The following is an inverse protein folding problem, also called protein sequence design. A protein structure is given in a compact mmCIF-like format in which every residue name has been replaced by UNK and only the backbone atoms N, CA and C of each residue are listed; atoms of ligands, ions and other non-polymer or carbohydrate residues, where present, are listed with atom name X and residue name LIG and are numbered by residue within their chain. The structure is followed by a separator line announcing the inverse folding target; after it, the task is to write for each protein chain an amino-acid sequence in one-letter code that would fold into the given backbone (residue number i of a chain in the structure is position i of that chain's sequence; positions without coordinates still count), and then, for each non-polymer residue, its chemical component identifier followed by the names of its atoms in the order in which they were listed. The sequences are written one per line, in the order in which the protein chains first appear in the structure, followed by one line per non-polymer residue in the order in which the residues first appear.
data_IF_137991452606
#
_entry.id   IF_137991452606
#
_cell.length_a   1.000
_cell.length_b   1.000
_cell.length_c   1.000
_cell.angle_alpha   90.00
_cell.angle_beta   90.00
_cell.angle_gamma   90.00
#
_symmetry.space_group_name_H-M   'P 1'
#
loop_
_entity.id
_entity.type
_entity.pdbx_description
1 polymer ?
#
# COMPACT_ATOMS: atom_id res chain seq x y z
N UNK A 1 -15.79 9.85 -67.42
CA UNK A 1 -14.42 10.13 -66.95
C UNK A 1 -14.07 10.52 -66.41
N UNK A 2 -13.77 10.02 -65.30
CA UNK A 2 -12.88 10.38 -63.97
C UNK A 2 -11.94 11.62 -64.03
N UNK A 3 -11.44 12.04 -62.87
CA UNK A 3 -10.33 12.68 -62.87
C UNK A 3 -9.95 11.66 -61.50
N UNK A 4 -8.91 11.05 -60.88
CA UNK A 4 -8.21 10.80 -59.94
C UNK A 4 -7.46 11.99 -59.19
N UNK A 5 -7.89 12.58 -58.38
CA UNK A 5 -6.94 13.32 -57.36
C UNK A 5 -6.38 12.15 -56.34
N UNK A 6 -5.57 11.70 -56.35
CA UNK A 6 -4.06 11.31 -55.61
C UNK A 6 -4.08 11.93 -54.28
N UNK A 7 -4.32 11.67 -53.28
CA UNK A 7 -3.47 12.59 -51.88
C UNK A 7 -3.27 11.51 -50.99
N UNK A 8 -2.40 10.58 -50.86
CA UNK A 8 -1.81 9.55 -49.75
C UNK A 8 -0.66 10.93 -49.41
N UNK A 9 -0.80 11.47 -47.84
CA UNK A 9 -0.01 10.51 -47.10
C UNK A 9 0.13 11.47 -45.69
N UNK A 10 -0.12 10.68 -44.52
CA UNK A 10 0.08 10.22 -43.48
C UNK A 10 -0.76 11.59 -42.27
N UNK A 11 -1.78 11.37 -41.92
CA UNK A 11 -2.51 11.70 -40.28
C UNK A 11 -2.36 10.16 -39.65
N UNK A 12 -1.13 9.96 -38.71
CA UNK A 12 -1.85 9.05 -37.74
C UNK A 12 -2.88 9.96 -36.56
N UNK A 13 -3.71 9.63 -37.20
CA UNK A 13 -4.70 10.41 -35.91
C UNK A 13 -4.96 9.29 -35.14
N UNK A 14 -5.02 9.54 -34.28
CA UNK A 14 -5.26 8.85 -32.69
C UNK A 14 -6.98 8.25 -33.16
N UNK A 15 -7.19 7.50 -33.44
CA UNK A 15 -8.95 7.15 -33.38
C UNK A 15 -9.03 7.45 -32.09
N UNK A 16 -10.19 8.22 -31.54
CA UNK A 16 -10.75 8.35 -30.28
C UNK A 16 -12.17 6.70 -30.37
N UNK A 17 -11.33 5.80 -29.61
CA UNK A 17 -12.48 4.80 -29.95
C UNK A 17 -13.90 5.24 -29.19
N UNK A 18 -14.99 4.14 -29.60
CA UNK A 18 -16.04 4.27 -29.18
C UNK A 18 -16.12 3.73 -27.67
N UNK A 19 -16.41 4.87 -26.60
CA UNK A 19 -16.29 4.24 -25.29
C UNK A 19 -17.72 3.78 -24.65
N UNK A 20 -18.04 2.82 -24.03
CA UNK A 20 -19.44 2.35 -23.69
C UNK A 20 -19.51 3.72 -22.69
N UNK A 21 -20.73 4.06 -22.05
CA UNK A 21 -21.13 5.51 -21.21
C UNK A 21 -20.83 5.08 -19.97
N UNK A 22 -21.02 3.76 -19.34
CA UNK A 22 -20.08 3.72 -18.23
C UNK A 22 -18.48 3.85 -18.01
N UNK A 23 -18.42 3.67 -18.89
CA UNK A 23 -16.65 4.20 -19.02
C UNK A 23 -16.45 5.44 -19.12
N UNK A 24 -17.13 6.26 -19.52
CA UNK A 24 -16.82 7.92 -19.70
C UNK A 24 -17.23 8.46 -18.31
N UNK A 25 -18.34 7.99 -17.66
CA UNK A 25 -18.84 8.22 -16.53
C UNK A 25 -18.13 7.77 -15.31
N UNK A 26 -17.52 6.83 -15.18
CA UNK A 26 -16.45 6.09 -14.42
C UNK A 26 -15.27 7.09 -14.97
N UNK A 27 -14.85 8.00 -15.64
CA UNK A 27 -13.70 8.51 -15.95
C UNK A 27 -12.32 7.57 -16.78
N UNK A 28 -12.68 6.32 -16.94
CA UNK A 28 -12.09 4.97 -17.70
C UNK A 28 -11.53 5.59 -19.07
N UNK A 29 -12.65 6.40 -19.58
CA UNK A 29 -12.25 6.45 -20.66
C UNK A 29 -11.55 7.64 -21.28
N UNK A 30 -11.18 8.61 -20.11
CA UNK A 30 -10.42 9.92 -20.01
C UNK A 30 -8.95 9.29 -19.64
N UNK A 31 -9.32 8.39 -18.87
CA UNK A 31 -7.72 8.30 -18.20
C UNK A 31 -7.09 7.11 -19.69
N UNK A 32 -7.82 6.27 -20.59
CA UNK A 32 -6.99 5.93 -21.41
C UNK A 32 -6.79 6.47 -22.39
N UNK A 33 -7.70 7.73 -22.70
CA UNK A 33 -7.31 9.00 -23.98
C UNK A 33 -6.25 9.95 -23.56
N UNK A 34 -6.10 9.78 -22.29
CA UNK A 34 -4.96 10.39 -21.52
C UNK A 34 -3.79 9.91 -21.49
N UNK A 35 -3.53 8.41 -21.51
CA UNK A 35 -2.22 7.67 -21.74
C UNK A 35 -1.92 7.52 -23.34
N UNK A 36 -3.20 7.41 -24.11
CA UNK A 36 -2.68 7.31 -25.65
C UNK A 36 -2.11 8.22 -26.06
N UNK A 37 -2.73 10.08 -25.64
CA UNK A 37 -1.73 10.94 -25.87
C UNK A 37 -0.96 11.63 -24.90
N UNK A 38 -0.49 11.01 -23.48
CA UNK A 38 0.66 11.21 -23.39
C UNK A 38 1.83 10.42 -24.47
N UNK A 39 1.49 8.86 -25.08
CA UNK A 39 2.49 8.10 -25.47
C UNK A 39 2.39 8.59 -26.90
N UNK A 40 1.59 9.15 -27.45
CA UNK A 40 1.84 10.09 -28.86
C UNK A 40 2.82 11.30 -28.65
N UNK A 41 2.77 11.76 -27.47
CA UNK A 41 3.32 13.10 -27.11
C UNK A 41 5.00 13.03 -27.25
N UNK A 42 5.15 11.26 -25.95
CA UNK A 42 6.01 10.86 -25.81
C UNK A 42 7.50 10.69 -26.76
N UNK A 43 6.21 9.63 -27.74
CA UNK A 43 6.59 9.68 -29.19
C UNK A 43 6.88 10.63 -30.36
N UNK A 44 6.02 11.67 -30.34
CA UNK A 44 6.80 12.64 -31.13
C UNK A 44 8.13 13.21 -30.14
N UNK A 45 8.48 13.43 -29.40
CA UNK A 45 10.13 13.93 -28.49
C UNK A 45 10.70 13.05 -28.85
N UNK A 46 10.84 11.89 -29.73
CA UNK A 46 11.95 11.35 -30.44
C UNK A 46 12.62 11.73 -31.08
N UNK A 47 11.51 12.79 -32.14
CA UNK A 47 11.96 13.14 -34.06
C UNK A 47 11.86 14.78 -33.68
N UNK A 48 11.89 15.14 -32.55
CA UNK A 48 11.74 16.72 -32.04
C UNK A 48 13.34 17.09 -32.30
N UNK A 49 13.24 18.44 -32.79
CA UNK A 49 14.50 18.97 -33.10
C UNK A 49 14.48 20.17 -31.98
N UNK A 50 13.45 20.38 -31.32
CA UNK A 50 13.71 21.38 -30.30
C UNK A 50 14.42 20.95 -28.89
N UNK A 51 14.42 21.96 -27.90
CA UNK A 51 15.63 20.96 -27.02
C UNK A 51 14.93 20.34 -25.78
N UNK A 52 13.82 20.14 -26.21
CA UNK A 52 12.87 19.17 -25.19
C UNK A 52 13.50 17.88 -25.42
N UNK A 53 14.32 17.13 -24.78
CA UNK A 53 14.85 15.31 -24.68
C UNK A 53 13.55 14.87 -23.54
N UNK A 54 13.83 13.68 -23.72
CA UNK A 54 13.31 12.51 -22.70
C UNK A 54 13.67 13.03 -21.53
N UNK A 55 14.85 13.87 -21.24
CA UNK A 55 15.69 13.63 -20.05
C UNK A 55 15.16 15.37 -19.61
N UNK A 56 14.65 15.84 -20.21
CA UNK A 56 14.12 17.59 -19.87
C UNK A 56 12.37 17.48 -19.80
N UNK A 57 11.86 16.85 -20.11
CA UNK A 57 10.29 17.03 -20.59
C UNK A 57 9.75 16.86 -19.01
N UNK A 58 9.09 17.67 -18.45
CA UNK A 58 8.40 18.29 -17.81
C UNK A 58 7.20 17.90 -17.32
N UNK A 59 6.34 16.32 -16.83
CA UNK A 59 5.37 15.80 -16.96
C UNK A 59 4.41 17.03 -15.59
N UNK A 60 3.21 16.91 -16.37
CA UNK A 60 2.25 17.43 -15.26
C UNK A 60 1.66 16.54 -14.86
N UNK A 61 1.39 16.46 -13.34
CA UNK A 61 0.26 15.50 -13.01
C UNK A 61 -1.46 16.14 -12.47
N UNK A 62 -2.11 15.41 -12.58
CA UNK A 62 -3.22 15.91 -11.28
C UNK A 62 -2.54 15.79 -9.92
N UNK A 63 -2.75 16.75 -9.53
CA UNK A 63 -2.64 16.81 -7.65
C UNK A 63 -3.83 15.51 -7.33
N UNK A 64 -4.03 14.75 -7.07
CA UNK A 64 -5.27 13.80 -6.60
C UNK A 64 -6.52 14.55 -5.41
N UNK A 65 -5.75 15.10 -4.25
CA UNK A 65 -5.81 15.20 -3.61
C UNK A 65 -5.47 17.13 -3.54
N UNK A 66 -5.62 17.80 -4.74
CA UNK A 66 -5.34 19.25 -4.40
C UNK A 66 -6.28 20.32 -3.48
N UNK A 67 -6.99 19.81 -2.54
CA UNK A 67 -7.79 20.18 -1.93
C UNK A 67 -6.94 20.09 -0.61
N UNK A 68 -5.99 19.40 -0.42
CA UNK A 68 -5.62 19.08 1.06
C UNK A 68 -4.60 19.62 1.13
N UNK A 69 -4.37 20.46 2.39
CA UNK A 69 -3.36 21.63 2.28
C UNK A 69 -2.30 20.53 2.81
N UNK A 70 -2.04 19.72 3.22
CA UNK A 70 -0.25 19.01 3.28
C UNK A 70 -0.49 18.20 2.44
N UNK A 71 -1.27 17.54 1.50
CA UNK A 71 -0.29 16.93 0.56
C UNK A 71 0.50 17.35 -0.35
N UNK A 72 1.68 17.34 -1.08
CA UNK A 72 2.64 17.75 -1.58
C UNK A 72 3.00 16.20 -3.13
N UNK A 73 2.75 15.14 -2.57
CA UNK A 73 3.27 14.19 -3.34
C UNK A 73 2.07 12.96 -3.66
N UNK A 74 2.55 12.58 -4.56
CA UNK A 74 2.00 11.24 -5.06
C UNK A 74 2.05 10.03 -4.02
N UNK A 75 2.95 10.22 -3.32
CA UNK A 75 2.95 9.43 -1.72
C UNK A 75 2.46 9.97 -0.89
N UNK A 76 2.49 11.05 -0.61
CA UNK A 76 1.53 11.62 0.55
C UNK A 76 -0.29 11.35 0.17
N UNK A 77 -0.64 11.36 -1.14
CA UNK A 77 -1.66 10.84 -1.89
C UNK A 77 -2.38 9.16 -1.20
N UNK A 78 -1.35 8.58 -0.92
CA UNK A 78 -1.41 7.15 -0.47
C UNK A 78 -1.93 7.66 0.90
N UNK A 79 -1.10 8.25 1.99
CA UNK A 79 -1.16 8.45 3.26
C UNK A 79 -2.64 9.15 3.40
N UNK A 80 -2.95 10.05 2.79
CA UNK A 80 -4.40 10.29 2.75
C UNK A 80 -5.63 9.53 2.41
N UNK A 81 -5.33 9.07 1.57
CA UNK A 81 -6.38 7.66 1.41
C UNK A 81 -6.62 6.83 2.40
N UNK A 82 -5.39 6.06 3.22
CA UNK A 82 -5.58 5.42 4.05
C UNK A 82 -5.88 6.01 5.62
N UNK A 83 -5.48 7.57 5.90
CA UNK A 83 -5.96 8.30 6.90
C UNK A 83 -7.32 8.29 6.83
N UNK A 84 -7.83 8.26 5.58
CA UNK A 84 -9.65 8.60 5.78
C UNK A 84 -10.17 7.06 6.15
N UNK A 85 -9.53 5.71 5.07
CA UNK A 85 -10.28 4.57 4.99
C UNK A 85 -10.03 3.58 6.35
N UNK A 86 -9.00 4.55 7.46
CA UNK A 86 -8.14 3.43 7.89
C UNK A 86 -9.05 2.89 9.43
N UNK A 87 -10.65 3.67 9.53
CA UNK A 87 -11.57 3.10 10.48
C UNK A 87 -12.47 1.59 9.64
N UNK A 88 -12.09 1.62 8.34
CA UNK A 88 -13.25 0.75 7.56
C UNK A 88 -12.18 -0.30 6.70
N UNK A 89 -10.95 -0.19 7.04
CA UNK A 89 -10.44 -1.25 6.60
C UNK A 89 -9.07 -2.15 7.55
N UNK A 90 -9.65 -1.91 9.01
CA UNK A 90 -8.80 -2.66 9.85
C UNK A 90 -9.48 -3.19 10.79
N UNK A 91 -9.59 -4.27 11.22
CA UNK A 91 -10.41 -5.55 11.74
C UNK A 91 -12.30 -5.24 11.36
N UNK A 92 -11.86 -5.13 10.14
CA UNK A 92 -13.41 -5.13 9.13
C UNK A 92 -12.80 -6.22 8.19
N UNK A 93 -14.12 -6.55 7.59
CA UNK A 93 -13.90 -7.74 6.27
C UNK A 93 -12.72 -7.39 5.10
N UNK A 94 -12.95 -6.35 4.53
CA UNK A 94 -11.70 -5.63 4.04
C UNK A 94 -10.53 -5.50 4.36
N UNK A 95 -9.99 -5.50 5.63
CA UNK A 95 -8.14 -5.45 5.36
C UNK A 95 -7.64 -6.23 4.85
N UNK A 96 -7.52 -7.38 4.48
CA UNK A 96 -6.47 -8.33 4.04
C UNK A 96 -6.84 -7.80 2.45
N UNK A 97 -7.78 -7.63 1.55
CA UNK A 97 -8.16 -7.56 -0.18
C UNK A 97 -7.64 -5.85 -0.32
N UNK A 98 -8.42 -4.43 0.71
CA UNK A 98 -8.23 -3.65 0.76
C UNK A 98 -6.35 -3.01 0.82
N UNK A 99 -5.43 -3.90 1.79
CA UNK A 99 -4.13 -3.75 1.95
C UNK A 99 -3.20 -4.39 0.62
N UNK A 100 -3.99 -5.59 0.05
CA UNK A 100 -3.67 -6.14 -1.07
C UNK A 100 -3.34 -5.00 -2.03
N UNK A 101 -4.98 -4.78 -2.49
CA UNK A 101 -5.15 -3.92 -3.47
C UNK A 101 -4.45 -2.41 -3.53
N UNK A 102 -4.29 -2.38 -2.06
CA UNK A 102 -3.28 -0.52 -2.18
C UNK A 102 -1.82 -0.93 -1.91
N UNK A 103 -1.38 -2.04 -1.94
CA UNK A 103 -0.15 -2.51 -2.23
C UNK A 103 0.29 -2.75 -3.61
N UNK A 104 -0.64 -2.89 -4.15
CA UNK A 104 -0.54 -3.31 -5.77
C UNK A 104 -0.95 -1.79 -6.44
N UNK A 105 -1.66 -0.95 -6.01
CA UNK A 105 -1.80 -0.28 -6.59
C UNK A 105 -0.48 1.22 -6.36
N UNK A 106 0.05 0.85 -5.52
CA UNK A 106 1.70 1.72 -5.48
C UNK A 106 2.24 0.70 -6.21
N UNK A 107 2.29 -0.41 -6.17
CA UNK A 107 3.53 -0.66 -7.22
C UNK A 107 3.25 -0.34 -8.64
N UNK A 108 1.77 -0.39 -9.44
CA UNK A 108 1.65 0.03 -10.49
C UNK A 108 1.58 1.85 -10.53
N UNK A 109 1.52 2.08 -9.49
CA UNK A 109 2.28 3.54 -9.69
C UNK A 109 3.65 3.54 -9.88
N UNK A 110 4.29 2.96 -9.29
CA UNK A 110 5.80 2.92 -9.19
C UNK A 110 6.28 2.38 -10.73
N UNK A 111 5.44 1.65 -11.41
CA UNK A 111 5.96 0.90 -12.88
C UNK A 111 5.68 2.43 -13.91
N UNK A 112 4.17 2.34 -13.54
CA UNK A 112 3.81 3.63 -14.84
C UNK A 112 4.16 5.19 -14.55
N UNK A 113 4.43 5.57 -13.52
CA UNK A 113 4.86 6.53 -13.01
C UNK A 113 6.25 7.04 -12.61
N UNK A 114 7.11 6.31 -12.38
CA UNK A 114 8.43 5.62 -12.12
C UNK A 114 9.01 5.17 -12.81
N UNK A 115 8.93 4.23 -13.44
CA UNK A 115 9.41 3.19 -14.85
C UNK A 115 10.13 2.32 -13.83
N UNK A 116 9.60 1.78 -12.76
CA UNK A 116 10.10 1.06 -11.89
C UNK A 116 9.79 -0.44 -12.91
N UNK A 117 10.68 -1.52 -12.89
CA UNK A 117 10.37 -2.57 -13.95
C UNK A 117 11.23 -3.76 -13.13
N UNK A 118 11.15 -3.76 -11.84
CA UNK A 118 11.50 -4.69 -11.04
C UNK A 118 10.60 -5.36 -9.81
N UNK A 119 11.06 -6.61 -9.35
CA UNK A 119 9.62 -6.80 -8.09
C UNK A 119 9.32 -6.50 -7.21
N UNK A 120 8.20 -6.62 -6.61
CA UNK A 120 7.63 -5.81 -5.31
C UNK A 120 8.14 -6.53 -4.36
N UNK A 121 8.71 -5.70 -3.32
CA UNK A 121 9.63 -6.69 -2.22
C UNK A 121 8.39 -6.69 -1.12
N UNK A 122 8.93 -7.30 -0.15
CA UNK A 122 8.05 -7.78 1.00
C UNK A 122 9.36 -7.85 2.53
N UNK A 123 8.65 -7.53 3.57
CA UNK A 123 9.97 -7.69 4.48
C UNK A 123 9.81 -9.18 5.30
N UNK A 124 10.45 -10.05 5.35
CA UNK A 124 10.04 -11.25 5.70
C UNK A 124 10.87 -10.88 7.26
N UNK A 125 10.06 -10.58 8.64
CA UNK A 125 10.11 -10.06 9.74
C UNK A 125 11.01 -10.87 10.82
N UNK A 126 10.63 -12.58 10.14
CA UNK A 126 11.19 -13.58 10.81
C UNK A 126 12.35 -13.14 11.23
N UNK A 127 13.41 -12.90 9.87
CA UNK A 127 14.97 -12.93 9.47
C UNK A 127 15.50 -11.78 10.49
N UNK A 128 15.10 -10.41 10.74
CA UNK A 128 15.27 -9.67 11.59
C UNK A 128 14.64 -9.32 13.24
N UNK A 129 14.10 -10.77 13.40
CA UNK A 129 13.50 -10.90 14.63
C UNK A 129 14.18 -10.47 15.41
N UNK A 130 15.34 -10.86 15.20
CA UNK A 130 16.81 -11.16 16.55
C UNK A 130 17.56 -9.55 16.42
N UNK A 131 17.63 -9.27 15.50
CA UNK A 131 18.37 -7.87 15.19
C UNK A 131 17.79 -7.25 14.00
N UNK A 132 16.75 -6.17 14.05
CA UNK A 132 16.04 -5.34 13.04
C UNK A 132 17.39 -4.10 13.24
N UNK A 133 18.20 -3.90 13.69
CA UNK A 133 18.87 -2.60 12.85
C UNK A 133 20.30 -3.36 11.74
N UNK A 134 20.72 -4.42 12.63
CA UNK A 134 21.20 -5.05 11.52
C UNK A 134 20.40 -5.64 9.71
N UNK A 135 19.08 -5.39 9.75
CA UNK A 135 18.37 -5.78 8.38
C UNK A 135 19.05 -4.99 7.45
N UNK A 136 19.40 -5.75 6.18
CA UNK A 136 19.13 -4.64 4.93
C UNK A 136 18.46 -3.52 4.54
N UNK A 137 16.91 -3.42 5.04
CA UNK A 137 16.03 -2.86 5.00
C UNK A 137 16.42 -1.88 5.82
N UNK A 138 16.97 -1.85 6.89
CA UNK A 138 17.35 -0.64 7.91
C UNK A 138 19.13 -0.28 8.30
N UNK A 139 19.57 -0.57 7.61
CA UNK A 139 21.15 -0.93 7.74
C UNK A 139 21.61 0.59 7.52
N UNK A 140 21.14 1.81 6.90
CA UNK A 140 21.52 2.93 6.50
C UNK A 140 22.22 2.93 5.08
N UNK A 141 22.12 1.68 4.61
CA UNK A 141 23.27 2.01 3.06
C UNK A 141 22.03 2.31 2.28
N UNK A 142 23.24 2.73 0.87
CA UNK A 142 22.41 2.88 0.26
C UNK A 142 21.45 2.36 -0.77
N UNK A 143 21.32 0.74 -0.23
CA UNK A 143 20.28 -0.22 -0.55
C UNK A 143 19.42 -0.03 0.94
N UNK A 144 19.29 0.53 1.12
CA UNK A 144 18.05 0.35 2.62
C UNK A 144 16.99 1.35 2.36
N UNK A 145 15.74 1.31 3.12
CA UNK A 145 14.85 2.23 3.33
C UNK A 145 15.64 3.36 4.41
N UNK A 146 16.53 3.82 5.20
CA UNK A 146 17.25 4.37 5.33
C UNK A 146 17.55 3.55 6.91
N UNK A 147 18.01 4.36 7.93
CA UNK A 147 18.88 3.34 9.01
C UNK A 147 17.98 3.74 10.28
N UNK A 148 18.08 3.64 11.43
CA UNK A 148 17.31 4.06 12.59
C UNK A 148 17.57 5.41 12.54
N UNK A 149 16.37 6.17 13.94
CA UNK A 149 16.39 7.34 13.77
C UNK A 149 17.21 7.70 15.04
N UNK A 150 18.01 8.65 15.13
CA UNK A 150 18.21 9.39 15.98
C UNK A 150 18.03 8.41 17.63
N UNK A 151 19.01 8.49 18.48
CA UNK A 151 18.34 8.23 20.03
C UNK A 151 17.87 9.56 20.37
N UNK A 152 16.81 8.88 21.04
CA UNK A 152 15.99 9.84 22.11
C UNK A 152 15.66 8.88 23.46
N UNK A 153 16.12 9.59 24.51
CA UNK A 153 15.86 8.99 25.62
C UNK A 153 14.54 8.60 26.14
N UNK A 154 13.33 9.49 26.15
CA UNK A 154 12.66 9.21 26.21
C UNK A 154 11.36 9.26 25.14
N UNK A 155 10.54 8.84 24.79
CA UNK A 155 9.08 8.51 24.04
C UNK A 155 8.91 7.08 23.76
N UNK A 156 8.81 6.75 22.52
CA UNK A 156 8.32 4.94 21.87
C UNK A 156 6.49 5.15 22.34
N UNK A 157 5.94 3.89 21.89
CA UNK A 157 4.38 3.47 21.54
C UNK A 157 4.34 3.28 22.45
N UNK A 158 3.44 3.83 23.57
CA UNK A 158 2.96 3.22 24.97
C UNK A 158 2.70 2.28 24.94
N UNK A 159 2.57 1.25 26.01
CA UNK A 159 2.41 0.03 26.41
C UNK A 159 3.11 -1.22 25.80
N UNK A 160 4.34 -0.36 24.70
CA UNK A 160 5.47 -1.37 24.23
C UNK A 160 6.67 -1.55 24.62
N UNK A 161 7.76 -2.04 24.71
CA UNK A 161 9.41 -1.71 25.04
C UNK A 161 9.58 -0.56 24.12
N UNK A 162 10.68 0.17 24.04
CA UNK A 162 11.10 1.48 23.64
C UNK A 162 12.29 1.07 22.49
N UNK A 163 12.69 1.11 22.10
CA UNK A 163 13.67 1.05 20.77
C UNK A 163 14.62 1.71 21.10
N UNK A 164 15.97 1.65 19.99
CA UNK A 164 17.17 1.64 19.88
C UNK A 164 17.28 3.63 19.40
N UNK A 165 16.02 3.76 18.87
CA UNK A 165 15.97 5.35 18.39
C UNK A 165 14.94 6.53 18.87
N UNK A 166 14.70 6.88 18.08
CA UNK A 166 13.06 7.82 18.37
C UNK A 166 13.12 9.44 17.91
N UNK A 167 14.44 9.25 17.22
CA UNK A 167 14.40 10.60 16.09
C UNK A 167 14.53 10.70 14.93
N UNK A 168 14.75 11.30 14.14
CA UNK A 168 15.12 11.47 12.71
C UNK A 168 16.06 10.13 12.10
N UNK A 169 15.73 10.00 10.92
CA UNK A 169 16.64 8.59 10.41
C UNK A 169 18.06 10.18 10.27
N UNK A 170 19.08 8.61 10.40
CA UNK A 170 20.29 9.10 10.51
C UNK A 170 21.41 9.09 8.65
N UNK A 171 21.02 8.10 8.41
CA UNK A 171 21.65 7.95 7.35
C UNK A 171 20.39 7.22 6.01
N UNK A 172 21.17 6.91 4.87
CA UNK A 172 20.32 6.07 3.58
C UNK A 172 19.63 7.23 3.13
N UNK A 173 18.55 6.00 1.72
CA UNK A 173 18.13 6.94 0.78
C UNK A 173 16.29 8.01 1.23
N UNK A 174 15.84 7.89 2.56
CA UNK A 174 14.88 8.48 2.85
C UNK A 174 15.17 9.20 4.39
N UNK A 175 16.87 9.70 4.07
CA UNK A 175 16.71 10.74 5.44
C UNK A 175 16.73 12.02 5.32
N UNK A 176 16.74 12.49 4.25
CA UNK A 176 16.30 14.32 3.66
C UNK A 176 14.89 13.62 3.35
N UNK A 177 14.17 12.75 3.75
CA UNK A 177 12.64 12.56 3.25
C UNK A 177 11.82 13.51 3.68
N UNK A 178 11.14 14.58 4.02
CA UNK A 178 9.59 14.90 5.17
C UNK A 178 8.75 14.36 4.62
N UNK A 179 7.89 13.63 5.72
CA UNK A 179 6.43 13.56 6.24
C UNK A 179 5.83 14.80 6.16
N UNK A 180 4.80 15.28 5.62
CA UNK A 180 4.01 16.28 5.04
C UNK A 180 2.75 16.29 5.63
N UNK A 181 2.12 15.29 6.88
CA UNK A 181 1.21 14.46 6.67
C UNK A 181 1.07 14.29 8.03
N UNK A 182 -0.05 14.49 9.03
CA UNK A 182 0.18 13.59 10.47
C UNK A 182 1.07 14.50 11.42
N UNK A 183 1.55 14.17 12.42
CA UNK A 183 0.67 13.05 13.07
C UNK A 183 -0.79 13.06 13.01
N UNK A 184 -1.22 12.01 13.32
CA UNK A 184 -3.08 11.57 13.68
C UNK A 184 -3.60 12.42 14.93
N UNK A 185 -2.42 12.47 15.74
CA UNK A 185 -2.54 13.59 17.07
C UNK A 185 -2.26 14.69 16.97
N UNK A 186 -2.58 15.55 16.16
CA UNK A 186 -2.67 16.82 15.56
C UNK A 186 -4.11 17.44 15.49
N UNK A 187 -4.27 18.52 15.59
CA UNK A 187 -5.76 19.15 15.79
C UNK A 187 -5.80 18.89 14.65
N UNK A 188 -5.26 19.42 13.43
CA UNK A 188 -5.68 19.36 11.72
C UNK A 188 -4.76 18.50 10.80
N UNK A 189 -4.70 16.81 10.93
CA UNK A 189 -3.67 15.87 10.77
C UNK A 189 -3.60 16.12 9.49
N UNK A 190 -4.28 16.78 8.43
CA UNK A 190 -3.85 17.10 7.01
C UNK A 190 -3.56 18.25 6.76
N UNK A 191 -3.08 19.41 7.60
CA UNK A 191 -2.96 20.53 7.48
C UNK A 191 -1.02 20.43 6.66
N UNK A 192 -0.52 21.21 6.52
CA UNK A 192 1.30 20.89 5.89
C UNK A 192 1.94 21.11 7.44
N UNK A 193 2.49 19.81 7.68
CA UNK A 193 3.25 20.03 9.00
C UNK A 193 4.57 18.90 8.81
N UNK A 194 5.59 19.57 8.04
CA UNK A 194 6.96 18.90 7.15
C UNK A 194 7.49 18.71 8.17
N UNK A 195 8.18 17.61 8.85
CA UNK A 195 9.31 17.19 9.45
C UNK A 195 9.86 16.00 9.06
N UNK A 196 11.47 15.92 9.48
CA UNK A 196 12.05 14.54 9.24
C UNK A 196 10.94 13.20 9.49
N UNK A 197 11.64 12.00 8.47
CA UNK A 197 11.05 10.68 9.26
C UNK A 197 11.67 10.52 10.21
N UNK A 198 11.20 9.49 11.63
CA UNK A 198 11.56 9.38 12.94
C UNK A 198 11.56 7.60 12.49
N UNK A 199 12.43 7.03 13.11
CA UNK A 199 12.12 5.69 13.34
C UNK A 199 12.88 5.27 14.75
N UNK A 200 12.42 4.50 15.72
CA UNK A 200 12.63 3.45 16.42
C UNK A 200 12.62 2.23 16.59
N UNK A 201 13.69 1.54 16.32
CA UNK A 201 13.82 0.59 15.39
C UNK A 201 13.54 -0.39 16.63
N UNK A 202 13.12 -1.51 16.70
CA UNK A 202 12.85 -2.19 17.72
C UNK A 202 12.70 -3.87 18.14
N UNK A 203 13.86 -4.67 17.96
CA UNK A 203 14.42 -5.34 18.26
C UNK A 203 13.09 -6.75 19.13
N UNK A 204 12.86 -5.91 20.29
CA UNK A 204 12.21 -6.61 21.24
C UNK A 204 10.72 -6.60 20.78
N UNK A 205 10.40 -5.58 19.84
CA UNK A 205 8.79 -6.10 19.72
C UNK A 205 8.42 -6.79 18.40
N UNK A 206 10.25 -6.91 17.78
CA UNK A 206 10.32 -7.43 16.30
C UNK A 206 10.08 -9.27 16.80
N UNK A 207 11.35 -9.71 17.69
CA UNK A 207 11.20 -11.20 18.57
C UNK A 207 10.12 -11.44 19.34
N UNK A 208 9.25 -10.45 19.92
CA UNK A 208 7.92 -11.02 20.42
C UNK A 208 6.33 -11.19 19.84
N UNK A 209 6.57 -10.51 18.22
CA UNK A 209 5.23 -10.54 17.62
C UNK A 209 5.31 -10.64 16.43
N UNK A 210 6.78 -10.78 16.02
CA UNK A 210 6.87 -10.96 14.51
C UNK A 210 7.99 -11.81 14.38
N UNK A 211 8.39 -12.86 15.15
CA UNK A 211 8.92 -13.70 14.86
C UNK A 211 8.67 -15.01 13.78
N UNK A 212 9.17 -15.88 13.45
CA UNK A 212 8.73 -16.89 12.69
C UNK A 212 8.22 -17.77 13.46
N UNK A 213 8.06 -17.95 14.70
CA UNK A 213 7.32 -18.88 15.55
C UNK A 213 5.88 -18.08 14.88
N UNK A 214 5.73 -16.77 15.54
CA UNK A 214 4.61 -15.93 15.39
C UNK A 214 3.85 -15.76 13.89
N UNK A 215 4.75 -15.77 12.59
CA UNK A 215 3.89 -15.87 11.53
C UNK A 215 3.45 -17.28 11.09
N UNK A 216 4.12 -18.36 11.06
CA UNK A 216 4.09 -20.15 11.45
C UNK A 216 3.05 -20.17 12.32
N UNK A 217 2.67 -19.76 13.29
CA UNK A 217 1.54 -19.91 14.40
C UNK A 217 -0.14 -19.39 13.60
N UNK A 218 0.29 -17.94 13.18
CA UNK A 218 -0.70 -17.73 12.38
C UNK A 218 -1.28 -18.46 11.14
N UNK A 219 -0.65 -19.02 10.34
CA UNK A 219 -0.99 -19.88 9.29
C UNK A 219 -1.57 -20.94 9.95
N UNK A 220 -0.95 -21.64 10.68
CA UNK A 220 -1.11 -23.02 10.85
C UNK A 220 -2.44 -23.35 12.40
N UNK A 221 -2.75 -22.16 12.75
CA UNK A 221 -3.90 -22.04 13.42
C UNK A 221 -5.15 -21.22 13.05
N UNK A 222 -5.05 -21.14 12.08
CA UNK A 222 -6.01 -20.04 11.13
C UNK A 222 -6.86 -21.32 10.15
N UNK A 223 -7.95 -21.79 11.01
CA UNK A 223 -9.33 -23.06 9.35
C UNK A 223 -10.11 -21.99 8.94
N UNK A 224 -10.13 -20.48 9.43
CA UNK A 224 -11.06 -19.57 8.54
C UNK A 224 -10.44 -18.77 8.11
N UNK A 225 -10.88 -17.68 7.07
CA UNK A 225 -10.39 -16.56 7.17
C UNK A 225 -10.84 -15.69 8.25
N UNK A 226 -11.63 -15.88 9.17
CA UNK A 226 -12.09 -15.30 10.28
C UNK A 226 -11.00 -15.45 11.13
N UNK A 227 -10.63 -16.46 11.50
CA UNK A 227 -9.45 -16.93 12.53
C UNK A 227 -8.13 -16.17 11.97
N UNK A 228 -7.91 -16.60 10.45
CA UNK A 228 -6.68 -15.39 9.78
C UNK A 228 -6.60 -14.09 10.14
N UNK A 229 -7.63 -13.30 10.03
CA UNK A 229 -7.73 -11.82 10.47
C UNK A 229 -7.58 -11.41 11.36
N UNK A 230 -8.14 -12.21 12.39
CA UNK A 230 -8.13 -12.10 13.90
C UNK A 230 -7.03 -12.08 14.50
N UNK A 231 -6.09 -13.20 14.07
CA UNK A 231 -4.88 -13.76 14.64
C UNK A 231 -4.00 -12.51 14.04
N UNK A 232 -3.64 -12.31 12.40
CA UNK A 232 -2.62 -11.33 12.22
C UNK A 232 -2.49 -10.08 12.72
N UNK A 233 -4.02 -9.83 13.18
CA UNK A 233 -4.08 -8.36 14.00
C UNK A 233 -4.31 -7.91 15.37
N UNK A 234 -4.24 -9.45 15.79
CA UNK A 234 -4.70 -9.10 17.30
C UNK A 234 -5.83 -8.83 17.99
N UNK A 235 -7.23 -9.48 17.19
CA UNK A 235 -8.34 -9.07 17.73
C UNK A 235 -9.40 -8.90 18.54
N UNK A 236 -9.12 -8.50 19.83
CA UNK A 236 -9.01 -8.62 21.15
C UNK A 236 -10.71 -9.13 21.16
N UNK A 237 -11.64 -9.53 20.12
CA UNK A 237 -12.86 -10.07 20.14
C UNK A 237 -12.82 -11.01 19.83
N UNK A 238 -11.67 -12.12 19.59
CA UNK A 238 -11.20 -13.67 19.73
C UNK A 238 -10.58 -14.46 20.90
N UNK A 239 -10.67 -15.00 21.79
CA UNK A 239 -9.55 -15.42 22.83
C UNK A 239 -8.78 -16.31 22.59
N UNK A 240 -8.52 -16.67 21.13
CA UNK A 240 -7.29 -16.84 20.27
C UNK A 240 -6.47 -16.11 19.80
N UNK A 241 -6.59 -14.48 19.66
CA UNK A 241 -6.11 -13.40 19.10
C UNK A 241 -5.74 -12.50 20.37
N UNK A 242 -6.27 -12.34 21.63
CA UNK A 242 -6.72 -11.57 23.13
C UNK A 242 -5.34 -11.97 23.53
N UNK A 243 -4.72 -12.61 23.56
CA UNK A 243 -3.23 -12.92 24.60
C UNK A 243 -1.65 -12.57 23.45
N UNK A 244 -2.40 -12.14 21.55
CA UNK A 244 -0.87 -11.70 20.98
C UNK A 244 -0.35 -10.78 21.22
N UNK A 245 -1.14 -10.11 21.85
CA UNK A 245 -0.72 -8.18 21.89
C UNK A 245 -1.02 -7.74 20.62
N UNK A 246 0.02 -7.46 20.20
CA UNK A 246 -0.26 -6.12 18.60
C UNK A 246 -0.09 -7.18 17.54
N UNK A 247 0.18 -8.69 17.95
CA UNK A 247 0.55 -9.85 16.97
C UNK A 247 1.54 -9.21 15.73
N UNK A 248 1.22 -9.86 14.31
CA UNK A 248 2.38 -10.27 13.60
C UNK A 248 2.56 -8.52 12.54
N UNK A 249 0.47 -8.05 12.60
CA UNK A 249 0.60 -7.09 11.76
C UNK A 249 1.26 -5.89 12.84
N UNK A 250 0.81 -5.66 14.05
CA UNK A 250 1.27 -4.67 14.45
C UNK A 250 2.85 -4.81 14.88
N UNK A 251 2.97 -6.01 15.44
CA UNK A 251 4.27 -6.30 15.53
C UNK A 251 5.63 -5.83 14.42
N UNK A 252 5.40 -5.52 13.07
CA UNK A 252 5.67 -4.99 11.70
C UNK A 252 5.91 -4.07 12.10
N UNK A 253 4.88 -3.12 12.08
CA UNK A 253 4.66 -2.09 12.29
C UNK A 253 5.51 -0.91 13.31
N UNK A 254 5.49 -1.85 14.71
CA UNK A 254 5.96 -1.11 15.99
C UNK A 254 7.45 -1.26 16.01
N UNK A 255 7.91 -2.72 14.59
CA UNK A 255 9.71 -3.13 15.20
C UNK A 255 10.05 -2.06 14.05
N UNK A 256 9.25 -1.36 13.40
CA UNK A 256 9.95 -0.17 13.21
C UNK A 256 9.47 1.54 13.65
N UNK A 257 8.51 1.13 14.35
CA UNK A 257 8.11 2.68 15.25
C UNK A 257 8.07 3.96 14.60
N UNK A 258 8.41 5.04 15.52
CA UNK A 258 8.57 6.70 15.32
C UNK A 258 7.41 7.04 14.57
N UNK A 259 7.77 7.77 13.45
CA UNK A 259 6.38 8.76 13.18
C UNK A 259 7.00 8.69 11.80
N UNK A 260 6.34 8.11 10.91
CA UNK A 260 4.75 7.94 10.60
C UNK A 260 4.78 6.37 11.46
N UNK A 261 5.83 5.32 11.49
CA UNK A 261 5.74 3.68 11.35
C UNK A 261 4.92 3.42 12.15
N UNK A 262 4.92 4.08 13.42
CA UNK A 262 4.42 3.87 14.95
C UNK A 262 2.30 4.57 14.77
N UNK A 263 2.13 5.63 13.38
CA UNK A 263 0.97 6.27 13.24
C UNK A 263 0.34 5.24 12.26
N UNK A 264 -1.03 4.97 13.76
CA UNK A 264 -2.02 3.79 12.74
C UNK A 264 -2.57 4.15 11.46
N UNK A 265 -2.56 5.67 11.41
CA UNK A 265 -3.44 6.30 10.35
C UNK A 265 -2.70 6.90 9.32
N UNK A 266 -1.42 7.48 9.46
CA UNK A 266 -0.52 7.60 8.71
C UNK A 266 0.59 6.84 8.18
N UNK A 267 0.82 5.24 9.03
CA UNK A 267 1.84 4.59 8.55
C UNK A 267 2.17 4.19 7.19
N UNK A 268 0.87 4.58 6.15
CA UNK A 268 2.02 4.57 4.54
C UNK A 268 3.21 5.29 4.10
N UNK A 269 3.10 6.10 4.75
CA UNK A 269 3.65 7.28 4.88
C UNK A 269 5.66 7.24 4.82
N UNK A 270 5.67 5.71 6.16
CA UNK A 270 6.74 5.32 5.97
C UNK A 270 7.13 4.32 4.72
N UNK A 271 8.17 4.64 4.06
CA UNK A 271 8.52 3.78 3.26
C UNK A 271 8.58 2.22 3.16
N UNK A 272 8.71 1.36 4.64
CA UNK A 272 8.74 0.17 5.19
C UNK A 272 7.27 -0.31 5.24
N UNK A 273 6.03 0.40 5.10
CA UNK A 273 5.23 -0.13 5.45
C UNK A 273 4.59 -1.03 3.97
N UNK A 274 5.28 -0.71 2.70
CA UNK A 274 5.08 -1.50 1.81
C UNK A 274 5.22 -2.90 1.77
N UNK A 275 6.76 -3.12 2.36
CA UNK A 275 7.00 -4.05 2.80
C UNK A 275 6.84 -5.31 3.48
N UNK A 276 6.43 -3.96 4.27
CA UNK A 276 5.76 -4.89 5.74
C UNK A 276 4.15 -5.23 4.95
N UNK A 277 3.46 -5.01 4.61
CA UNK A 277 2.34 -5.07 3.86
C UNK A 277 2.50 -6.23 2.80
N UNK A 278 3.89 -6.42 2.55
CA UNK A 278 3.79 -7.40 1.41
C UNK A 278 4.27 -8.78 1.91
N UNK A 279 4.68 -8.62 3.17
CA UNK A 279 4.74 -9.67 3.74
C UNK A 279 3.48 -10.34 4.13
N UNK A 280 2.66 -9.04 4.56
CA UNK A 280 1.09 -9.46 5.29
C UNK A 280 -0.02 -10.30 4.13
N UNK A 281 0.29 -9.82 3.14
CA UNK A 281 -0.32 -9.99 1.76
C UNK A 281 0.39 -11.93 0.94
N UNK A 282 1.37 -11.91 1.20
CA UNK A 282 2.20 -13.14 1.69
C UNK A 282 1.93 -13.99 2.50
N UNK A 283 1.71 -13.86 3.68
CA UNK A 283 0.90 -14.63 4.78
C UNK A 283 -0.42 -15.25 4.24
N UNK A 284 -0.98 -14.09 3.85
CA UNK A 284 -2.36 -14.40 3.18
C UNK A 284 -2.50 -15.39 1.92
N UNK A 285 -1.54 -15.27 0.95
CA UNK A 285 -1.35 -15.57 -0.24
C UNK A 285 -0.80 -16.82 0.61
N UNK A 286 0.17 -17.72 1.35
CA UNK A 286 0.27 -18.88 1.61
C UNK A 286 -0.45 -19.43 2.24
N UNK A 287 -1.36 -18.50 3.47
CA UNK A 287 -3.25 -19.16 3.92
C UNK A 287 -3.97 -20.02 2.63
N UNK A 288 -4.37 -19.29 1.53
CA UNK A 288 -5.02 -19.32 0.91
C UNK A 288 -4.87 -20.63 0.11
N UNK A 289 -3.61 -20.69 -0.27
CA UNK A 289 -2.95 -21.64 -1.00
C UNK A 289 -2.75 -23.24 -0.74
N UNK A 290 -2.76 -23.03 0.85
CA UNK A 290 -2.42 -24.13 1.82
C UNK A 290 -3.56 -25.37 1.16
N UNK A 291 -5.15 -24.88 1.22
CA UNK A 291 -6.17 -25.52 0.97
C UNK A 291 -6.92 -24.20 0.07
N UNK A 292 -6.45 -24.12 -1.06
CA UNK A 292 -7.20 -23.04 -2.07
C UNK A 292 -8.58 -23.27 -2.00
N UNK A 293 -9.00 -24.52 -2.37
CA UNK A 293 -10.51 -25.63 -2.73
C UNK A 293 -11.41 -25.25 -1.62
N UNK A 294 -10.92 -25.77 -1.03
CA UNK A 294 -12.08 -25.30 0.54
C UNK A 294 -11.97 -23.77 1.36
N UNK A 295 -11.03 -23.11 1.26
CA UNK A 295 -11.03 -21.51 1.43
C UNK A 295 -11.38 -20.83 0.69
N UNK A 296 -11.80 -21.28 -0.46
CA UNK A 296 -12.66 -20.39 -1.79
C UNK A 296 -14.48 -20.88 -2.12
N UNK A 297 -14.89 -22.53 -1.11
CA UNK A 297 -16.01 -22.90 -1.19
C UNK A 297 -17.15 -21.85 -1.16
N UNK A 298 -16.89 -21.12 -0.47
CA UNK A 298 -18.60 -20.14 -0.12
C UNK A 298 -17.80 -19.17 0.00
N UNK A 299 -18.44 -18.22 0.11
CA UNK A 299 -18.50 -16.79 0.76
C UNK A 299 -17.81 -16.30 2.24
N UNK A 300 -18.32 -17.08 3.07
CA UNK A 300 -18.35 -17.56 4.38
C UNK A 300 -16.62 -18.01 4.75
N UNK A 301 -16.30 -18.68 3.99
CA UNK A 301 -14.55 -19.18 3.83
C UNK A 301 -13.75 -18.17 3.06
N UNK A 302 -13.99 -17.19 2.75
CA UNK A 302 -13.39 -16.49 1.48
C UNK A 302 -13.33 -14.87 2.20
N UNK A 303 -14.58 -14.34 2.81
CA UNK A 303 -14.29 -13.13 3.62
C UNK A 303 -15.24 -13.43 4.80
N UNK A 304 -15.42 -12.90 5.98
CA UNK A 304 -16.17 -12.51 6.84
C UNK A 304 -15.67 -11.02 7.72
N UNK A 305 -16.75 -10.92 8.27
CA UNK A 305 -16.73 -9.32 9.17
C UNK A 305 -17.40 -8.44 8.55
N UNK A 306 -17.45 -6.85 9.07
CA UNK A 306 -18.39 -6.13 8.83
C UNK A 306 -17.23 -4.59 8.36
N UNK A 307 -18.11 -3.64 7.49
CA UNK A 307 -17.33 -2.64 7.38
C UNK A 307 -16.79 -1.30 7.58
N UNK A 308 -16.95 -1.76 8.97
CA UNK A 308 -16.26 -1.19 9.59
C UNK A 308 -15.60 -1.44 11.17
N UNK A 309 -14.23 -1.16 11.16
CA UNK A 309 -13.45 -1.67 12.26
C UNK A 309 -14.38 -2.30 13.63
N UNK A 310 -14.06 -3.22 14.12
CA UNK A 310 -14.64 -3.53 15.28
C UNK A 310 -16.32 -3.47 15.33
N UNK A 311 -16.64 -3.80 14.41
CA UNK A 311 -18.51 -3.36 14.18
C UNK A 311 -18.62 -1.74 14.88
N UNK A 312 -18.08 -1.15 14.83
CA UNK A 312 -17.99 0.70 15.35
C UNK A 312 -17.94 1.98 14.43
N UNK A 313 -18.91 2.43 14.59
CA UNK A 313 -20.30 1.92 14.68
C UNK A 313 -20.89 0.39 13.97
N UNK A 314 -22.11 -0.02 14.23
CA UNK A 314 -22.49 -1.29 13.58
C UNK A 314 -23.14 -1.02 12.23
N UNK A 315 -22.21 -2.23 11.02
CA UNK A 315 -22.20 -2.34 9.99
C UNK A 315 -22.73 -3.54 9.36
N UNK A 316 -23.44 -3.53 8.22
CA UNK A 316 -23.37 -4.90 7.72
C UNK A 316 -22.51 -5.86 7.23
N UNK A 317 -22.52 -7.22 7.48
CA UNK A 317 -21.72 -7.32 7.01
C UNK A 317 -21.15 -7.66 5.48
N UNK A 318 -19.56 -7.02 5.16
CA UNK A 318 -19.10 -7.14 3.53
C UNK A 318 -19.33 -8.82 3.16
N UNK A 319 -19.63 -8.59 1.52
CA UNK A 319 -19.80 -9.74 0.75
C UNK A 319 -18.60 -9.67 -0.57
N UNK A 320 -18.43 -10.76 -1.15
CA UNK A 320 -17.61 -10.58 -2.59
C UNK A 320 -17.98 -9.20 -3.31
N UNK A 321 -19.49 -8.67 -3.15
CA UNK A 321 -20.28 -8.05 -4.13
C UNK A 321 -19.80 -6.76 -3.89
N UNK A 322 -19.39 -6.57 -2.60
CA UNK A 322 -18.86 -5.26 -1.87
C UNK A 322 -18.01 -4.04 -2.37
N UNK A 323 -18.20 -3.16 -3.35
CA UNK A 323 -17.00 -2.46 -4.31
C UNK A 323 -15.83 -1.70 -2.69
N UNK A 324 -14.66 -2.19 -3.11
CA UNK A 324 -13.33 -1.03 -2.42
C UNK A 324 -13.48 -0.34 -3.56
N UNK A 325 -13.24 1.26 -2.90
CA UNK A 325 -13.02 1.97 -3.61
C UNK A 325 -12.15 3.00 -3.17
N UNK A 326 -10.92 2.59 -4.21
CA UNK A 326 -9.22 3.51 -3.77
C UNK A 326 -9.24 4.80 -4.29
N UNK A 327 -10.65 5.49 -4.78
CA UNK A 327 -10.39 6.46 -6.03
C UNK A 327 -9.85 7.32 -5.38
N UNK A 328 -9.04 8.90 -5.76
CA UNK A 328 -8.87 8.43 -7.28
C UNK A 328 -7.33 7.82 -7.13
N UNK A 329 -6.76 7.18 -6.49
CA UNK A 329 -5.70 6.59 -6.53
C UNK A 329 -5.57 5.70 -7.66
N UNK A 330 -6.77 3.97 -7.56
CA UNK A 330 -7.17 3.68 -8.46
C UNK A 330 -8.69 3.02 -9.01
N UNK A 331 -9.18 2.64 -9.89
CA UNK A 331 -10.58 2.56 -9.69
C UNK A 331 -11.06 1.35 -8.62
N UNK A 332 -12.85 2.10 -8.81
CA UNK A 332 -13.31 0.99 -7.99
C UNK A 332 -13.19 -0.76 -7.82
N UNK A 333 -13.21 -1.54 -7.12
CA UNK A 333 -13.40 -2.82 -7.84
C UNK A 333 -14.24 -3.56 -6.63
N UNK A 334 -14.95 -4.53 -6.85
CA UNK A 334 -15.45 -5.76 -6.13
C UNK A 334 -14.31 -6.58 -5.36
N UNK A 335 -14.60 -6.34 -3.67
CA UNK A 335 -14.04 -7.56 -3.08
C UNK A 335 -13.51 -9.17 -3.65
N UNK A 336 -14.82 -9.27 -4.66
CA UNK A 336 -14.44 -10.95 -5.04
C UNK A 336 -13.39 -10.30 -6.47
N UNK A 337 -12.98 -9.62 -6.90
CA UNK A 337 -12.10 -9.69 -7.78
C UNK A 337 -10.39 -9.29 -7.38
N UNK A 338 -10.63 -9.26 -6.04
CA UNK A 338 -9.37 -9.47 -5.40
C UNK A 338 -8.61 -10.38 -4.52
N UNK A 339 -9.38 -11.40 -4.85
CA UNK A 339 -9.07 -12.88 -3.81
C UNK A 339 -8.13 -13.52 -4.23
N UNK A 340 -7.83 -13.76 -5.22
CA UNK A 340 -7.28 -14.71 -6.71
C UNK A 340 -6.14 -14.09 -7.19
N UNK A 341 -4.93 -13.98 -6.55
CA UNK A 341 -3.45 -12.99 -6.90
C UNK A 341 -3.04 -13.60 -8.50
N UNK A 342 -3.72 -14.86 -9.25
CA UNK A 342 -3.32 -15.07 -10.54
C UNK A 342 -4.68 -15.48 -11.45
N UNK A 343 -5.60 -15.65 -10.97
CA UNK A 343 -6.85 -15.70 -11.54
C UNK A 343 -8.06 -14.99 -11.93
N UNK A 344 -7.61 -13.61 -11.65
CA UNK A 344 -8.76 -12.50 -11.76
C UNK A 344 -7.83 -11.05 -11.75
N UNK A 345 -8.60 -9.81 -12.70
CA UNK A 345 -7.51 -8.79 -13.12
C UNK A 345 -8.55 -8.16 -11.95
N UNK A 346 -7.48 -6.61 -11.25
CA UNK A 346 -6.14 -6.46 -12.25
C UNK A 346 -4.76 -7.56 -11.97
N UNK A 347 -5.00 -8.06 -10.52
CA UNK A 347 -3.70 -8.92 -9.89
C UNK A 347 -3.40 -10.27 -11.11
N UNK A 348 -2.09 -9.84 -10.83
CA UNK A 348 -0.83 -11.31 -11.75
C UNK A 348 0.17 -11.67 -11.05
N UNK A 349 0.10 -11.73 -9.64
CA UNK A 349 1.72 -12.00 -9.08
C UNK A 349 1.51 -13.43 -8.55
N UNK A 350 2.95 -13.72 -7.29
CA UNK A 350 3.01 -15.04 -6.24
C UNK A 350 4.26 -14.51 -5.87
N UNK A 351 4.42 -15.01 -4.59
CA UNK A 351 5.34 -14.85 -4.29
C UNK A 351 6.59 -16.17 -3.83
N UNK A 352 7.90 -15.58 -3.86
CA UNK A 352 8.71 -16.70 -4.13
C UNK A 352 9.42 -16.19 -2.69
#
# INVERSE_FOLDING_TARGET
MRPELLLMLGLTGVSVGQYPQRDIDSGLALGELSRQSHDAAVARLRSSTGGCTPQTIRVRKECLYSDIPGARSRFDDFGVLHYRLTNFVHLSASFLLFHRYYIWTYEEALRTECNFNGHFPYWNWGEDAHDVESSPLFDGSPTSLGSNGRFVRGGGTAGLPKGSGGGCLIEGPFSDRNVTLGPFSQRNPLNYNPRCIKRDLNTAVASRWASFRNTTEVIINSPTVEMFQALVQGDSRYPEARNLGVAVHGGGHFAIGGDPGGDFHFSPLEPAFYLHHGQVDRLYFIWQNLDWTNRQLTTAKTIFGTGTMNNRPPSRNQTLDDVLDLSPLAPPRKLGDLIDTVGASPLCFVYE
#
